data_IF_588253553059
#
_entry.id   IF_588253553059
#
_cell.length_a   1.000
_cell.length_b   1.000
_cell.length_c   1.000
_cell.angle_alpha   90.00
_cell.angle_beta   90.00
_cell.angle_gamma   90.00
#
_symmetry.space_group_name_H-M   'P 1'
#
loop_
_entity.id
_entity.type
_entity.pdbx_description
1 polymer ?
#
# COMPACT_ATOMS: atom_id res chain seq x y z
N UNK A 1 5.02 12.92 12.41
CA UNK A 1 5.09 14.40 13.56
C UNK A 1 4.26 15.74 12.74
N UNK A 2 3.34 14.87 11.66
CA UNK A 2 1.65 15.60 11.65
C UNK A 2 0.81 15.97 12.46
N UNK A 3 1.07 15.58 14.08
CA UNK A 3 0.23 15.42 14.71
C UNK A 3 -1.05 14.66 14.62
N UNK A 4 -1.28 13.64 13.82
CA UNK A 4 -2.64 12.99 13.14
C UNK A 4 -2.10 11.18 13.22
N UNK A 5 -2.28 10.91 14.79
CA UNK A 5 -1.91 10.07 14.72
C UNK A 5 -3.54 9.05 14.87
N UNK A 6 -4.61 9.89 14.72
CA UNK A 6 -5.93 9.12 14.69
C UNK A 6 -6.59 7.98 13.49
N UNK A 7 -5.31 8.23 13.08
CA UNK A 7 -5.76 6.64 11.63
C UNK A 7 -5.38 5.54 12.61
N UNK A 8 -4.55 5.35 13.63
CA UNK A 8 -4.64 3.89 14.33
C UNK A 8 -5.72 3.84 15.20
N UNK A 9 -7.01 4.59 15.34
CA UNK A 9 -7.87 4.64 16.15
C UNK A 9 -9.40 3.99 15.44
N UNK A 10 -8.94 3.23 14.28
CA UNK A 10 -9.97 2.90 13.02
C UNK A 10 -9.16 1.49 12.86
N UNK A 11 -10.00 0.92 11.55
CA UNK A 11 -9.94 0.02 10.76
C UNK A 11 -9.16 0.33 9.59
N UNK A 12 -8.12 -0.60 9.36
CA UNK A 12 -7.02 -0.50 8.62
C UNK A 12 -7.31 -1.46 7.50
N UNK A 13 -7.42 -1.06 6.45
CA UNK A 13 -7.69 -2.19 5.58
C UNK A 13 -6.59 -2.25 4.41
N UNK A 14 -6.20 -3.43 4.27
CA UNK A 14 -4.77 -4.09 3.34
C UNK A 14 -5.64 -4.63 2.45
N UNK A 15 -5.49 -3.68 1.04
CA UNK A 15 -5.55 -4.86 -0.48
C UNK A 15 -4.53 -5.45 -0.67
N UNK A 16 -4.55 -6.88 -0.46
CA UNK A 16 -3.04 -7.05 -0.97
C UNK A 16 -3.33 -9.10 -1.33
N UNK A 17 -2.49 -9.52 -2.05
CA UNK A 17 -2.44 -10.64 -2.76
C UNK A 17 -2.58 -11.64 -1.75
N UNK A 18 -2.88 -12.84 -1.27
CA UNK A 18 -3.32 -14.18 -0.73
C UNK A 18 -1.65 -14.03 0.37
N UNK A 19 -2.10 -13.88 1.68
CA UNK A 19 -0.82 -14.54 2.60
C UNK A 19 -0.51 -15.62 2.74
N UNK A 20 -1.06 -16.05 2.30
CA UNK A 20 -0.56 -18.19 2.01
C UNK A 20 0.59 -18.30 2.17
N UNK A 21 1.53 -18.98 2.63
CA UNK A 21 2.78 -19.34 2.69
C UNK A 21 2.67 -20.87 2.39
N UNK A 22 3.78 -21.09 1.16
CA UNK A 22 4.19 -22.50 1.07
C UNK A 22 5.51 -22.80 1.65
N UNK A 23 5.71 -23.88 2.07
CA UNK A 23 6.85 -24.82 2.21
C UNK A 23 7.82 -25.43 1.50
N UNK A 24 8.85 -24.71 0.98
CA UNK A 24 9.95 -25.22 0.41
C UNK A 24 11.41 -25.62 1.05
N UNK A 25 11.81 -26.70 1.33
CA UNK A 25 12.72 -27.48 2.38
C UNK A 25 12.64 -26.70 4.02
N UNK A 26 11.41 -26.67 4.77
CA UNK A 26 11.64 -26.23 5.66
C UNK A 26 11.31 -24.51 5.64
N UNK A 27 11.31 -23.83 4.71
CA UNK A 27 11.45 -22.54 4.19
C UNK A 27 10.34 -22.01 4.06
N UNK A 28 9.66 -21.13 4.45
CA UNK A 28 7.98 -20.63 4.33
C UNK A 28 8.49 -19.31 2.97
N UNK A 29 7.79 -19.67 1.94
CA UNK A 29 7.94 -18.87 1.18
C UNK A 29 6.38 -18.43 0.50
N UNK A 30 6.61 -17.59 -0.01
CA UNK A 30 5.61 -16.82 -0.33
C UNK A 30 5.57 -14.90 -0.90
N UNK A 31 4.31 -14.28 -1.67
CA UNK A 31 5.22 -12.90 -2.02
C UNK A 31 4.81 -12.27 -0.72
N UNK A 32 5.89 -11.50 -0.78
CA UNK A 32 6.44 -10.43 0.08
C UNK A 32 5.22 -9.97 1.25
N UNK A 33 3.81 -9.32 0.38
CA UNK A 33 2.82 -8.53 1.35
C UNK A 33 2.67 -9.99 2.66
N UNK A 34 2.32 -11.59 1.32
CA UNK A 34 1.83 -12.57 2.33
C UNK A 34 2.87 -12.22 3.61
N UNK A 35 4.35 -12.37 3.54
CA UNK A 35 4.98 -12.74 4.96
C UNK A 35 5.36 -11.41 5.64
N UNK A 36 4.93 -10.40 4.69
CA UNK A 36 4.51 -9.58 6.27
C UNK A 36 3.36 -9.48 7.02
N UNK A 37 2.26 -9.81 6.21
CA UNK A 37 1.10 -10.10 7.00
C UNK A 37 1.25 -11.03 8.05
N UNK A 38 2.45 -12.10 8.17
CA UNK A 38 2.34 -12.60 9.44
C UNK A 38 2.93 -11.82 10.59
N UNK A 39 3.98 -10.72 10.23
CA UNK A 39 4.84 -10.03 10.73
C UNK A 39 4.20 -8.88 11.81
N UNK A 40 3.05 -8.47 11.25
CA UNK A 40 2.23 -7.68 11.71
C UNK A 40 2.05 -7.33 13.69
N UNK A 41 2.56 -6.09 14.08
CA UNK A 41 2.93 -6.11 15.15
C UNK A 41 1.14 -6.42 16.30
N UNK A 42 1.32 -7.27 17.62
CA UNK A 42 -0.03 -7.81 17.56
C UNK A 42 -0.81 -6.47 18.14
N UNK A 43 -0.50 -5.02 18.61
CA UNK A 43 -1.28 -3.97 18.21
C UNK A 43 -2.29 -3.94 17.41
N UNK A 44 -1.44 -4.02 16.69
CA UNK A 44 -2.08 -3.38 14.91
C UNK A 44 -3.21 -4.40 14.44
N UNK A 45 -2.98 -5.50 14.68
CA UNK A 45 -3.66 -6.84 14.18
C UNK A 45 -5.22 -7.19 14.48
N UNK A 46 -5.85 -6.13 15.98
CA UNK A 46 -7.17 -6.03 15.71
C UNK A 46 -7.78 -5.33 15.11
N UNK A 47 -7.14 -4.34 14.62
CA UNK A 47 -7.37 -3.23 13.71
C UNK A 47 -7.67 -3.73 12.48
N UNK A 48 -7.00 -4.90 12.04
CA UNK A 48 -6.51 -5.07 10.28
C UNK A 48 -7.88 -5.53 9.89
N UNK A 49 -8.34 -5.07 8.52
CA UNK A 49 -9.24 -5.79 7.64
C UNK A 49 -8.16 -5.76 6.21
N UNK A 50 -8.97 -6.83 5.30
CA UNK A 50 -9.87 -7.97 5.57
C UNK A 50 -9.38 -8.95 6.64
N UNK A 51 -10.24 -10.00 6.88
CA UNK A 51 -10.29 -11.36 7.71
C UNK A 51 -8.88 -11.68 6.98
N UNK A 52 -8.39 -12.64 7.53
CA UNK A 52 -6.81 -13.44 7.21
C UNK A 52 -7.81 -14.67 6.18
N UNK A 53 -9.07 -15.18 6.18
CA UNK A 53 -9.80 -16.12 5.54
C UNK A 53 -10.12 -15.79 4.33
N UNK A 54 -11.02 -14.20 4.19
CA UNK A 54 -10.74 -13.11 3.07
C UNK A 54 -10.27 -13.28 2.33
N UNK A 55 -8.86 -12.85 2.60
CA UNK A 55 -7.51 -12.52 1.98
C UNK A 55 -7.03 -13.73 1.73
N UNK A 56 -7.38 -14.82 1.72
CA UNK A 56 -7.26 -16.37 0.92
C UNK A 56 -7.48 -16.97 -0.39
N UNK A 57 -8.48 -15.60 -0.42
CA UNK A 57 -9.78 -15.84 -1.70
C UNK A 57 -8.70 -15.71 -2.73
N UNK A 58 -8.83 -16.91 -3.81
CA UNK A 58 -8.05 -16.55 -4.78
C UNK A 58 -8.81 -15.81 -5.90
N UNK A 59 -9.99 -16.32 -6.28
CA UNK A 59 -10.35 -15.29 -7.16
C UNK A 59 -11.00 -13.71 -6.73
N UNK A 60 -10.47 -12.29 -7.67
CA UNK A 60 -10.67 -11.36 -7.59
C UNK A 60 -11.78 -10.87 -6.69
N UNK A 61 -12.90 -11.08 -7.71
CA UNK A 61 -14.20 -10.46 -8.08
C UNK A 61 -14.98 -11.45 -6.60
N UNK A 62 -14.67 -12.52 -6.37
CA UNK A 62 -15.41 -13.15 -4.81
C UNK A 62 -14.63 -11.90 -3.46
N UNK A 63 -13.31 -12.67 -3.49
CA UNK A 63 -12.36 -11.73 -3.12
C UNK A 63 -12.87 -9.88 -2.72
N UNK A 64 -13.01 -9.37 -3.26
CA UNK A 64 -13.63 -8.19 -3.49
C UNK A 64 -14.84 -7.70 -2.59
N UNK A 65 -15.67 -8.80 -2.94
CA UNK A 65 -17.03 -8.57 -2.67
C UNK A 65 -16.66 -8.76 -1.16
N UNK A 66 -16.24 -9.63 -0.93
CA UNK A 66 -16.09 -10.52 0.64
C UNK A 66 -15.39 -9.42 1.31
N UNK A 67 -14.47 -8.76 1.07
CA UNK A 67 -14.11 -7.69 1.74
C UNK A 67 -15.06 -6.41 1.69
N UNK A 68 -15.39 -5.77 0.92
CA UNK A 68 -16.69 -4.72 0.91
C UNK A 68 -17.71 -5.62 2.04
N UNK A 69 -18.39 -6.54 2.40
CA UNK A 69 -19.32 -7.18 3.06
C UNK A 69 -18.18 -7.25 4.56
N UNK A 70 -17.20 -7.48 5.01
CA UNK A 70 -16.53 -7.19 5.99
C UNK A 70 -16.24 -5.61 5.98
N UNK A 71 -16.39 -5.16 5.89
CA UNK A 71 -15.40 -3.46 5.97
C UNK A 71 -16.73 -2.08 5.55
N UNK A 72 -17.95 -2.70 5.22
CA UNK A 72 -18.20 -1.14 4.72
C UNK A 72 -19.01 -0.77 5.67
N UNK A 73 -19.40 -1.49 6.99
CA UNK A 73 -19.55 -1.00 8.06
C UNK A 73 -18.74 -0.68 9.11
N UNK A 74 -17.46 -0.50 8.78
CA UNK A 74 -16.18 -0.42 9.71
C UNK A 74 -15.97 0.70 9.75
N UNK A 75 -15.27 1.54 10.88
CA UNK A 75 -15.11 2.62 10.90
C UNK A 75 -13.58 2.73 10.27
N UNK A 76 -13.67 2.89 9.09
CA UNK A 76 -12.59 3.08 8.07
C UNK A 76 -11.48 4.16 8.63
N UNK A 77 -10.17 4.39 8.63
CA UNK A 77 -9.68 5.39 8.85
C UNK A 77 -8.32 5.44 7.67
N UNK A 78 -7.73 4.05 7.67
CA UNK A 78 -6.77 4.01 6.26
C UNK A 78 -6.69 2.86 5.56
N UNK A 79 -6.77 3.13 4.38
CA UNK A 79 -6.62 2.15 3.31
C UNK A 79 -4.70 1.92 2.95
N UNK A 80 -4.52 0.96 2.33
CA UNK A 80 -3.32 0.40 1.89
C UNK A 80 -3.68 -0.50 0.75
N UNK A 81 -2.85 -0.05 -0.66
CA UNK A 81 -3.07 -1.25 -1.76
C UNK A 81 -2.63 -0.50 -3.17
N UNK A 82 -2.60 -1.32 -4.40
CA UNK A 82 -1.99 -0.22 -5.16
C UNK A 82 -3.45 0.12 -5.77
N UNK A 83 -3.09 1.43 -6.40
CA UNK A 83 -4.11 2.51 -6.65
C UNK A 83 -5.29 1.72 -7.65
N UNK A 84 -5.23 0.81 -8.54
CA UNK A 84 -6.16 0.11 -9.53
C UNK A 84 -6.89 -0.33 -8.21
N UNK A 85 -6.70 -1.54 -7.73
CA UNK A 85 -7.34 -2.06 -6.84
C UNK A 85 -8.22 -1.34 -5.28
N UNK A 86 -7.66 -0.15 -5.13
CA UNK A 86 -8.16 0.66 -4.11
C UNK A 86 -9.29 1.24 -5.33
N UNK A 87 -9.35 2.07 -6.29
CA UNK A 87 -10.47 2.25 -7.21
C UNK A 87 -11.73 1.47 -7.40
N UNK A 88 -11.31 -0.12 -7.25
CA UNK A 88 -12.21 -1.17 -7.67
C UNK A 88 -13.03 -1.25 -6.30
N UNK A 89 -12.31 -1.66 -5.67
CA UNK A 89 -13.10 -0.98 -4.21
C UNK A 89 -13.83 0.53 -4.11
N UNK A 90 -13.52 1.35 -4.02
CA UNK A 90 -14.19 2.15 -4.22
C UNK A 90 -15.87 2.05 -4.83
N UNK A 91 -15.35 1.71 -6.15
CA UNK A 91 -16.06 1.78 -7.69
C UNK A 91 -17.77 0.73 -7.18
N UNK A 92 -17.45 -0.33 -6.20
CA UNK A 92 -18.15 -1.45 -6.20
C UNK A 92 -18.78 -0.84 -5.05
N UNK A 93 -18.04 -0.05 -3.74
CA UNK A 93 -18.80 0.61 -2.58
C UNK A 93 -20.12 1.49 -3.34
N UNK A 94 -19.35 2.19 -3.97
CA UNK A 94 -20.25 3.49 -4.89
C UNK A 94 -21.51 2.97 -5.44
N UNK A 95 -21.42 1.63 -6.04
CA UNK A 95 -22.33 0.91 -7.13
C UNK A 95 -23.41 0.33 -5.74
N UNK A 96 -22.97 -0.27 -4.97
CA UNK A 96 -24.33 -0.75 -3.40
C UNK A 96 -24.16 1.28 -3.11
N UNK A 97 -23.92 1.48 -2.62
CA UNK A 97 -24.54 2.52 -1.90
C UNK A 97 -25.29 3.85 -2.00
N UNK A 98 -24.76 4.04 -3.62
CA UNK A 98 -24.89 5.43 -4.37
C UNK A 98 -24.15 6.88 -3.52
N UNK A 99 -23.17 6.59 -2.44
CA UNK A 99 -23.00 7.75 -1.94
C UNK A 99 -21.18 7.50 -2.04
N UNK A 100 -20.57 9.09 -1.72
CA UNK A 100 -19.09 8.94 -1.71
C UNK A 100 -18.19 8.00 -0.43
N UNK A 101 -17.37 7.80 -0.93
CA UNK A 101 -16.63 7.09 0.23
C UNK A 101 -16.57 7.64 1.53
N UNK A 102 -16.46 9.31 1.51
CA UNK A 102 -16.41 10.01 2.53
C UNK A 102 -17.89 10.20 3.12
N UNK A 103 -18.71 9.65 2.64
CA UNK A 103 -19.98 9.19 2.97
C UNK A 103 -20.29 7.95 3.81
N UNK A 104 -19.76 7.06 3.48
CA UNK A 104 -19.60 6.09 3.71
C UNK A 104 -18.56 5.62 4.88
N UNK A 105 -17.19 6.66 4.89
CA UNK A 105 -15.89 6.17 6.14
C UNK A 105 -15.70 7.45 6.12
N UNK A 106 -16.34 8.07 7.00
CA UNK A 106 -16.36 9.75 7.57
C UNK A 106 -15.10 9.75 8.02
N UNK A 107 -14.04 8.98 8.85
CA UNK A 107 -12.70 8.75 9.63
C UNK A 107 -11.96 8.61 8.21
N UNK A 108 -11.85 8.22 6.95
CA UNK A 108 -11.20 7.87 6.29
C UNK A 108 -9.98 9.20 6.10
N UNK A 109 -8.93 9.19 6.43
CA UNK A 109 -7.91 10.13 6.51
C UNK A 109 -6.41 10.08 5.50
N UNK A 110 -6.25 8.64 5.30
CA UNK A 110 -5.01 8.25 4.90
C UNK A 110 -4.94 7.17 3.92
N UNK A 111 -4.27 7.00 2.55
CA UNK A 111 -4.27 6.40 1.56
C UNK A 111 -2.69 6.10 1.64
N UNK A 112 -2.26 4.82 2.08
CA UNK A 112 -1.23 4.60 1.52
C UNK A 112 -0.85 3.47 0.52
N UNK A 113 -0.15 3.65 -0.45
CA UNK A 113 0.21 3.34 -1.79
C UNK A 113 1.75 3.20 -2.59
N UNK A 114 1.67 1.94 -3.47
CA UNK A 114 3.03 1.88 -4.36
C UNK A 114 2.81 0.95 -5.27
N UNK A 115 4.27 0.60 -5.67
CA UNK A 115 3.80 -0.33 -6.51
C UNK A 115 3.35 0.10 -8.22
N UNK A 116 3.02 0.97 -8.24
CA UNK A 116 2.38 1.87 -9.48
C UNK A 116 2.71 3.47 -9.32
N UNK A 117 2.70 4.08 -10.87
CA UNK A 117 2.86 5.18 -10.76
C UNK A 117 0.81 5.76 -10.49
N UNK A 118 1.15 6.45 -9.53
CA UNK A 118 -0.62 7.49 -9.01
C UNK A 118 -1.06 7.82 -10.11
N UNK A 119 -0.37 9.19 -10.72
CA UNK A 119 -0.80 9.86 -11.17
C UNK A 119 -2.10 9.67 -12.45
N UNK A 120 -2.17 8.70 -12.91
CA UNK A 120 -3.38 8.10 -13.93
C UNK A 120 -4.30 8.07 -12.96
N UNK A 121 -4.37 7.50 -11.68
CA UNK A 121 -5.56 7.12 -10.64
C UNK A 121 -5.68 8.20 -9.81
N UNK A 122 -5.28 9.55 -9.45
CA UNK A 122 -5.23 10.15 -8.56
C UNK A 122 -6.61 11.18 -8.94
N UNK A 123 -6.88 11.63 -9.84
CA UNK A 123 -7.81 12.21 -10.30
C UNK A 123 -9.25 11.71 -9.81
N UNK A 124 -9.32 10.23 -10.38
CA UNK A 124 -10.80 9.81 -10.17
C UNK A 124 -10.74 9.31 -8.84
N UNK A 125 -9.55 8.50 -8.08
CA UNK A 125 -9.93 8.17 -6.64
C UNK A 125 -10.24 9.40 -5.80
N UNK A 126 -9.44 10.60 -5.80
CA UNK A 126 -9.87 11.83 -5.21
C UNK A 126 -11.85 12.38 -5.30
N UNK A 127 -11.72 12.24 -6.81
CA UNK A 127 -13.60 12.29 -7.25
C UNK A 127 -14.25 11.57 -6.30
N UNK A 128 -13.66 10.01 -6.19
CA UNK A 128 -14.69 8.57 -5.98
C UNK A 128 -14.80 9.15 -4.19
N UNK A 129 -13.51 9.66 -3.94
CA UNK A 129 -13.70 9.81 -2.13
C UNK A 129 -14.34 11.14 -1.43
N UNK A 130 -14.25 12.12 -2.70
CA UNK A 130 -15.28 13.25 -2.41
C UNK A 130 -14.80 14.58 -1.39
N UNK A 131 -13.48 13.82 -1.17
CA UNK A 131 -12.81 15.14 0.35
C UNK A 131 -11.31 14.76 -0.19
N UNK A 132 -10.02 15.77 0.40
CA UNK A 132 -8.79 15.86 0.38
C UNK A 132 -8.29 14.91 1.52
N UNK A 133 -7.62 13.47 1.50
CA UNK A 133 -6.95 12.94 2.23
C UNK A 133 -5.54 13.15 2.32
N UNK A 134 -4.38 12.67 3.19
CA UNK A 134 -3.16 12.64 2.82
C UNK A 134 -3.33 11.54 2.36
N UNK A 135 -1.52 11.02 1.65
CA UNK A 135 -1.43 9.72 0.98
C UNK A 135 -0.05 9.73 1.47
N UNK A 136 0.41 8.39 1.01
CA UNK A 136 1.97 7.96 1.27
C UNK A 136 2.15 7.25 -0.13
N UNK A 137 3.07 7.61 -0.33
CA UNK A 137 3.86 6.78 -1.31
C UNK A 137 4.84 5.95 -0.61
N UNK A 138 5.58 4.38 -0.55
CA UNK A 138 5.77 3.69 -0.21
C UNK A 138 6.98 2.86 -1.38
N UNK A 139 7.73 2.56 -1.76
CA UNK A 139 8.58 1.84 -2.62
C UNK A 139 9.69 0.50 -1.58
N UNK A 140 8.12 -0.14 -1.54
CA UNK A 140 8.59 -1.69 -1.25
C UNK A 140 8.98 -2.81 -1.98
N UNK A 141 10.33 -3.33 -2.26
CA UNK A 141 11.01 -4.38 -3.19
C UNK A 141 11.26 -5.85 -2.06
N UNK A 142 10.94 -6.54 -3.10
CA UNK A 142 11.94 -8.21 -2.28
C UNK A 142 13.18 -8.17 -1.70
N UNK A 143 14.09 -7.02 -2.06
CA UNK A 143 15.36 -6.63 -1.67
C UNK A 143 15.62 -6.49 -0.46
N UNK A 144 14.22 -5.32 -0.21
CA UNK A 144 14.02 -4.49 0.97
C UNK A 144 12.98 -3.36 1.00
N UNK A 145 12.88 -2.59 2.09
CA UNK A 145 12.44 -1.36 1.77
C UNK A 145 13.20 -0.55 1.79
N UNK A 146 12.86 0.37 0.26
CA UNK A 146 13.59 0.94 -0.44
C UNK A 146 13.68 2.95 0.56
N UNK A 147 12.30 2.82 -0.36
CA UNK A 147 11.97 4.57 0.24
C UNK A 147 10.86 4.49 0.40
N UNK A 148 10.13 5.83 1.30
CA UNK A 148 8.99 6.56 1.68
C UNK A 148 8.70 7.59 1.62
N UNK A 149 7.59 8.16 1.12
CA UNK A 149 7.01 9.75 1.18
C UNK A 149 6.82 9.86 2.34
N UNK A 150 7.49 11.17 3.21
CA UNK A 150 7.90 11.63 4.37
C UNK A 150 7.44 12.71 4.45
N UNK A 151 6.72 13.60 3.30
CA UNK A 151 6.46 14.92 3.30
C UNK A 151 5.41 14.85 2.51
N UNK A 152 4.00 15.74 2.90
CA UNK A 152 3.13 15.50 2.04
C UNK A 152 3.52 17.30 1.10
N UNK A 153 4.59 17.64 1.05
CA UNK A 153 4.87 18.86 0.40
C UNK A 153 5.73 18.67 -0.25
N UNK A 154 6.66 17.89 0.04
CA UNK A 154 7.94 17.36 -1.02
C UNK A 154 7.62 16.52 -2.10
N UNK A 155 8.31 16.91 -3.28
CA UNK A 155 8.30 15.65 -4.05
C UNK A 155 9.30 14.47 -3.87
N UNK A 156 9.00 13.19 -4.41
CA UNK A 156 9.87 12.47 -4.37
C UNK A 156 9.71 11.24 -3.01
N UNK A 157 10.36 10.61 -2.70
CA UNK A 157 10.40 9.63 -1.43
C UNK A 157 11.89 9.72 -1.15
N UNK A 158 11.59 9.97 0.69
CA UNK A 158 13.22 9.65 1.40
C UNK A 158 13.78 8.01 0.65
N UNK A 159 14.73 7.91 0.82
CA UNK A 159 15.61 6.52 0.55
C UNK A 159 16.32 6.49 2.26
N UNK A 160 15.75 4.92 2.09
CA UNK A 160 16.35 4.34 3.66
C UNK A 160 17.77 3.73 3.31
N UNK A 161 18.23 4.66 3.81
CA UNK A 161 20.40 3.97 3.69
C UNK A 161 20.73 3.65 4.42
N UNK A 162 20.05 3.61 5.66
CA UNK A 162 20.42 2.83 6.80
C UNK A 162 19.99 1.35 6.99
N UNK A 163 18.99 0.91 5.93
CA UNK A 163 18.45 -0.75 5.77
C UNK A 163 19.04 -1.59 5.46
N UNK A 164 20.12 -1.56 5.65
CA UNK A 164 21.36 -2.71 5.07
C UNK A 164 21.39 -3.36 4.13
N UNK A 165 20.90 -2.08 3.10
CA UNK A 165 21.05 -2.41 1.70
C UNK A 165 22.16 -1.86 1.16
N UNK A 166 23.08 -2.68 0.22
CA UNK A 166 23.79 -1.46 -0.41
C UNK A 166 23.37 -1.04 -1.67
N UNK A 167 23.35 0.09 -1.84
CA UNK A 167 23.18 0.86 -3.10
C UNK A 167 24.11 1.41 -4.07
N UNK A 168 24.24 0.64 -5.47
CA UNK A 168 24.65 0.86 -6.56
C UNK A 168 24.00 1.66 -7.86
N UNK A 169 24.37 2.80 -8.07
CA UNK A 169 23.47 3.72 -9.04
C UNK A 169 24.30 3.70 -10.90
N UNK A 170 23.08 3.29 -11.64
CA UNK A 170 24.20 3.98 -13.32
C UNK A 170 23.54 5.15 -13.27
N UNK A 171 23.78 6.03 -13.86
CA UNK A 171 23.51 6.97 -14.77
C UNK A 171 22.49 6.71 -15.89
N UNK A 172 21.11 7.71 -15.90
CA UNK A 172 20.22 6.75 -16.76
C UNK A 172 20.54 7.33 -17.95
N UNK A 173 21.60 7.67 -18.50
CA UNK A 173 22.01 7.62 -19.92
C UNK A 173 22.79 6.53 -20.23
N UNK A 174 23.24 5.60 -19.60
CA UNK A 174 23.67 4.66 -19.37
C UNK A 174 23.23 3.27 -18.84
N UNK A 175 22.21 3.40 -18.62
CA UNK A 175 21.32 2.31 -18.71
C UNK A 175 21.22 0.98 -19.36
N UNK A 176 21.52 1.55 -20.78
CA UNK A 176 21.27 0.11 -21.82
C UNK A 176 22.45 0.15 -22.23
N UNK A 177 23.68 0.99 -21.49
CA UNK A 177 24.94 0.16 -21.97
C UNK A 177 25.16 -1.00 -21.56
N UNK A 178 25.70 -1.74 -22.65
CA UNK A 178 26.46 -2.86 -22.62
C UNK A 178 27.30 -3.38 -20.77
N UNK A 179 28.20 -1.96 -20.56
CA UNK A 179 29.45 -1.74 -19.79
C UNK A 179 28.75 -0.84 -18.54
N UNK A 180 27.61 -0.44 -18.22
CA UNK A 180 27.45 1.18 -17.64
C UNK A 180 28.45 1.10 -16.25
N UNK A 181 28.59 2.40 -15.97
CA UNK A 181 29.21 3.49 -14.71
C UNK A 181 28.69 2.62 -13.59
N UNK A 182 29.06 2.33 -12.72
CA UNK A 182 28.14 2.47 -11.25
C UNK A 182 28.99 3.17 -10.14
N UNK A 183 28.06 3.68 -9.87
CA UNK A 183 28.36 4.88 -8.77
C UNK A 183 27.75 4.87 -7.31
N UNK A 184 28.50 4.97 -6.72
CA UNK A 184 28.00 4.84 -5.03
C UNK A 184 27.89 5.99 -4.83
N UNK A 185 27.00 6.12 -3.11
CA UNK A 185 25.69 6.82 -3.33
C UNK A 185 26.30 8.50 -2.53
N UNK A 186 27.42 8.18 -2.26
CA UNK A 186 28.65 10.08 -2.03
C UNK A 186 29.02 10.46 -3.36
N UNK A 187 28.70 9.86 -4.77
CA UNK A 187 28.71 10.24 -6.09
C UNK A 187 27.62 10.50 -6.57
N UNK A 188 26.45 10.27 -5.65
CA UNK A 188 25.32 11.18 -6.78
C UNK A 188 25.13 12.47 -6.64
N UNK A 189 24.90 13.11 -7.65
CA UNK A 189 24.40 14.55 -8.14
C UNK A 189 23.04 14.55 -7.74
#
# INVERSE_FOLDING_TARGET
ESGRSKFLDGKLIFLSGSPELAQKGGINTGRLSGIVNHHVPAYLRGNQLPSYTTNCIEDWEEKLDKIIDETIDQPMTLISGIPPWVQMYFDKIQARTGKHIKDVFPDFSLFVYGGVNFEPYRKKLFESIGKKIDSIELYPASEGFIAYQDSQHEEGMLMLLNSGIFYEFIPAEEYFNEHPSRISIDEVE
#
